data_IF_137278870066
#
_entry.id   IF_137278870066
#
_cell.length_a   1.000
_cell.length_b   1.000
_cell.length_c   1.000
_cell.angle_alpha   90.00
_cell.angle_beta   90.00
_cell.angle_gamma   90.00
#
_symmetry.space_group_name_H-M   'P 1'
#
loop_
_entity.id
_entity.type
_entity.pdbx_description
1 polymer ?
#
# COMPACT_ATOMS: atom_id res chain seq x y z
N UNK A 1 44.23 -11.76 23.18
CA UNK A 1 43.35 -11.74 22.13
C UNK A 1 41.89 -11.93 22.36
N UNK A 2 41.25 -10.85 21.70
CA UNK A 2 39.87 -11.10 21.85
C UNK A 2 38.99 -11.47 20.66
N UNK A 3 38.26 -12.57 20.84
CA UNK A 3 37.61 -14.00 20.00
C UNK A 3 36.41 -12.41 19.71
N UNK A 4 36.16 -12.05 18.43
CA UNK A 4 35.55 -11.79 17.81
C UNK A 4 33.97 -12.32 17.89
N UNK A 5 33.02 -11.86 18.40
CA UNK A 5 31.80 -12.49 18.37
C UNK A 5 31.30 -12.92 17.27
N UNK A 6 31.43 -13.73 16.46
CA UNK A 6 30.51 -14.28 14.61
C UNK A 6 29.61 -14.09 15.31
N UNK A 7 28.70 -13.58 14.32
CA UNK A 7 27.01 -12.96 14.48
C UNK A 7 26.59 -13.95 14.11
N UNK A 8 25.55 -14.80 14.61
CA UNK A 8 24.26 -15.94 14.37
C UNK A 8 24.17 -15.93 13.00
N UNK A 9 24.64 -17.40 12.46
CA UNK A 9 23.94 -17.05 10.22
C UNK A 9 22.50 -16.80 10.67
N UNK A 10 21.69 -16.43 11.33
CA UNK A 10 20.56 -16.25 11.65
C UNK A 10 20.47 -14.58 11.50
N UNK A 11 21.09 -13.98 12.20
CA UNK A 11 21.43 -12.26 12.33
C UNK A 11 21.70 -11.85 10.87
N UNK A 12 22.84 -13.06 10.38
CA UNK A 12 23.59 -12.51 9.46
C UNK A 12 22.45 -12.56 7.99
N UNK A 13 21.71 -13.05 7.97
CA UNK A 13 20.58 -13.77 7.40
C UNK A 13 19.19 -12.18 7.24
N UNK A 14 18.66 -11.96 8.33
CA UNK A 14 17.92 -11.15 8.57
C UNK A 14 18.82 -9.79 8.13
N UNK A 15 19.84 -9.27 8.54
CA UNK A 15 20.64 -8.02 8.13
C UNK A 15 20.11 -8.41 6.47
N UNK A 16 20.68 -8.81 6.03
CA UNK A 16 20.66 -9.15 4.20
C UNK A 16 19.40 -8.90 3.68
N UNK A 17 18.32 -9.33 4.39
CA UNK A 17 17.00 -8.97 3.63
C UNK A 17 16.47 -7.51 4.42
N UNK A 18 16.79 -6.86 5.80
CA UNK A 18 16.60 -5.61 5.35
C UNK A 18 17.15 -4.66 5.22
N UNK A 19 18.71 -5.11 4.71
CA UNK A 19 19.28 -3.82 4.23
C UNK A 19 19.53 -4.39 2.74
N UNK A 20 18.29 -4.17 1.51
CA UNK A 20 18.34 -4.18 0.25
C UNK A 20 18.13 -2.96 -0.27
N UNK A 21 18.24 -3.05 -1.67
CA UNK A 21 18.37 -1.69 -2.48
C UNK A 21 16.72 -1.21 -2.60
N UNK A 22 15.98 -1.82 -2.69
CA UNK A 22 14.55 -1.31 -2.43
C UNK A 22 14.09 -1.09 -1.16
N UNK A 23 14.57 -1.50 -0.06
CA UNK A 23 14.28 -1.48 1.11
C UNK A 23 14.60 0.17 1.65
N UNK A 24 16.07 0.53 0.99
CA UNK A 24 16.57 1.55 1.32
C UNK A 24 15.72 2.59 0.50
N UNK A 25 15.54 2.52 -0.46
CA UNK A 25 14.83 3.36 -1.29
C UNK A 25 13.14 3.57 -0.84
N UNK A 26 12.79 2.82 0.15
CA UNK A 26 11.34 2.93 0.36
C UNK A 26 11.68 4.17 1.75
N UNK A 27 13.12 3.71 2.32
CA UNK A 27 13.24 4.11 3.83
C UNK A 27 13.40 5.71 3.36
N UNK A 28 14.45 6.01 2.23
CA UNK A 28 14.69 7.47 2.07
C UNK A 28 12.75 8.46 1.65
N UNK A 29 12.47 7.60 0.71
CA UNK A 29 10.96 7.95 0.28
C UNK A 29 10.19 8.00 1.57
N UNK A 30 10.25 7.34 2.60
CA UNK A 30 9.15 7.96 3.71
C UNK A 30 9.91 9.07 4.67
N UNK A 31 11.53 8.93 4.73
CA UNK A 31 12.00 9.92 5.55
C UNK A 31 11.60 11.17 4.59
N UNK A 32 11.26 11.30 3.14
CA UNK A 32 11.26 12.73 2.25
C UNK A 32 9.95 12.80 2.60
N UNK A 33 8.91 11.71 2.94
CA UNK A 33 7.34 12.39 3.15
C UNK A 33 7.00 12.76 4.52
N UNK A 34 8.19 12.39 5.33
CA UNK A 34 7.15 12.68 6.84
C UNK A 34 8.71 13.58 7.05
N UNK A 35 10.05 14.15 6.16
CA UNK A 35 9.92 15.55 6.29
C UNK A 35 8.81 16.63 5.92
N UNK A 36 8.79 16.24 4.24
CA UNK A 36 7.71 17.25 3.25
C UNK A 36 6.25 17.52 3.97
N UNK A 37 6.11 16.37 4.90
CA UNK A 37 4.74 16.38 5.69
C UNK A 37 4.62 17.70 6.39
N UNK A 38 5.92 18.49 7.28
CA UNK A 38 5.99 19.06 8.01
C UNK A 38 5.37 20.28 7.59
N UNK A 39 5.77 20.42 5.93
CA UNK A 39 5.99 21.92 5.20
C UNK A 39 5.27 21.73 4.16
N UNK A 40 3.95 20.57 4.24
CA UNK A 40 2.95 20.28 3.25
C UNK A 40 1.82 21.40 2.66
N UNK A 41 2.35 22.74 3.04
CA UNK A 41 1.71 23.66 2.87
C UNK A 41 2.52 24.88 2.16
N UNK A 42 3.73 24.29 2.05
CA UNK A 42 4.51 24.74 1.38
C UNK A 42 4.55 23.93 -0.39
N UNK A 43 5.19 24.82 -1.25
CA UNK A 43 5.46 23.57 -2.77
C UNK A 43 6.89 22.99 -2.12
N UNK A 44 8.04 23.08 -1.97
CA UNK A 44 8.55 22.11 -1.60
C UNK A 44 8.70 20.96 -0.81
N UNK A 45 7.24 21.32 0.58
CA UNK A 45 7.20 20.11 1.70
C UNK A 45 5.94 19.45 0.42
N UNK A 46 5.22 19.92 -0.43
CA UNK A 46 4.22 19.15 -1.16
C UNK A 46 5.29 18.11 -2.12
N UNK A 47 6.63 18.97 -2.91
CA UNK A 47 7.43 18.50 -3.80
C UNK A 47 8.03 17.21 -3.20
N UNK A 48 8.54 17.83 -1.36
CA UNK A 48 9.40 15.73 -0.82
C UNK A 48 8.11 15.36 -0.43
N UNK A 49 6.78 15.56 -0.48
CA UNK A 49 6.08 14.49 -0.67
C UNK A 49 5.63 13.40 -1.35
N UNK A 50 6.11 14.26 -2.67
CA UNK A 50 5.37 13.85 -3.97
C UNK A 50 6.95 12.86 -4.39
N UNK A 51 7.84 13.18 -4.55
CA UNK A 51 9.26 12.61 -4.67
C UNK A 51 9.35 11.19 -3.64
N UNK A 52 8.67 11.42 -2.91
CA UNK A 52 8.66 10.27 -1.66
C UNK A 52 7.65 8.92 -1.70
N UNK A 53 6.42 9.53 -2.43
CA UNK A 53 5.94 8.38 -3.12
C UNK A 53 5.94 7.80 -4.24
N UNK A 54 6.97 8.67 -5.28
CA UNK A 54 7.33 8.69 -6.48
C UNK A 54 8.38 6.77 -6.01
N UNK A 55 9.33 7.40 -5.16
CA UNK A 55 9.88 6.25 -4.46
C UNK A 55 9.98 4.97 -4.43
N UNK A 56 8.71 5.44 -3.24
CA UNK A 56 7.81 4.18 -3.08
C UNK A 56 7.02 3.42 -4.11
N UNK A 57 6.85 3.76 -5.14
CA UNK A 57 6.38 2.99 -5.64
C UNK A 57 7.35 2.31 -7.05
N UNK A 58 8.29 3.08 -7.38
CA UNK A 58 9.79 2.52 -7.73
C UNK A 58 10.45 1.46 -7.22
N UNK A 59 10.40 1.27 -5.88
CA UNK A 59 10.93 0.83 -5.56
C UNK A 59 10.33 -0.91 -5.23
N UNK A 60 9.07 -0.77 -5.10
CA UNK A 60 8.09 -2.19 -5.17
C UNK A 60 8.12 -2.83 -6.31
N UNK A 61 8.52 -1.89 -7.45
CA UNK A 61 8.84 -2.49 -8.86
C UNK A 61 10.06 -2.84 -9.28
N UNK A 62 11.07 -2.30 -8.35
CA UNK A 62 12.44 -2.90 -8.42
C UNK A 62 12.73 -3.76 -7.82
N UNK A 63 11.89 -4.34 -6.89
CA UNK A 63 12.71 -5.21 -5.91
C UNK A 63 11.51 -6.92 -6.55
N UNK A 64 10.28 -6.55 -7.28
CA UNK A 64 9.81 -7.62 -8.41
C UNK A 64 10.91 -7.92 -9.41
N UNK A 65 11.20 -6.66 -10.11
CA UNK A 65 12.16 -7.20 -11.56
C UNK A 65 13.54 -7.13 -10.61
N UNK A 66 14.25 -7.58 -9.52
CA UNK A 66 15.45 -7.73 -9.14
C UNK A 66 15.44 -9.10 -8.56
N UNK A 67 14.30 -9.96 -7.87
CA UNK A 67 13.74 -10.79 -7.42
C UNK A 67 14.07 -10.53 -5.66
N UNK A 68 14.37 -9.50 -5.64
CA UNK A 68 14.51 -9.20 -4.14
C UNK A 68 13.26 -8.81 -3.22
N UNK A 69 12.02 -9.27 -3.90
CA UNK A 69 11.12 -9.50 -2.61
C UNK A 69 10.97 -10.36 -1.35
N UNK A 70 10.67 -9.87 -0.16
CA UNK A 70 11.19 -10.75 0.80
C UNK A 70 9.67 -10.46 2.39
N UNK A 71 9.00 -11.21 2.65
CA UNK A 71 8.27 -10.92 3.68
C UNK A 71 8.36 -10.47 4.48
N UNK A 72 9.77 -9.83 5.40
CA UNK A 72 9.91 -8.87 6.28
C UNK A 72 10.33 -7.17 5.45
N UNK A 73 10.26 -7.31 3.99
CA UNK A 73 10.44 -5.97 2.96
C UNK A 73 8.48 -5.53 2.62
N UNK A 74 7.53 -6.84 2.24
CA UNK A 74 6.57 -6.40 2.44
C UNK A 74 5.95 -5.56 3.52
N UNK A 75 6.33 -6.42 5.01
CA UNK A 75 5.77 -5.85 6.22
C UNK A 75 6.51 -4.53 6.49
N UNK A 76 7.48 -4.26 6.36
CA UNK A 76 8.07 -3.12 6.01
C UNK A 76 7.57 -1.87 5.91
N UNK A 77 7.14 -2.35 4.31
CA UNK A 77 6.57 -1.18 3.36
C UNK A 77 4.83 -1.11 3.89
N UNK A 78 4.08 -1.92 4.14
CA UNK A 78 3.03 -1.33 4.79
C UNK A 78 2.53 -0.64 5.83
N UNK A 79 3.73 -0.98 6.79
CA UNK A 79 3.98 -0.81 8.27
C UNK A 79 4.08 1.18 8.02
N UNK A 80 5.23 1.22 6.97
CA UNK A 80 5.79 2.66 6.44
C UNK A 80 4.76 3.33 6.21
N UNK A 81 3.91 2.89 5.17
CA UNK A 81 2.68 3.75 4.44
C UNK A 81 2.11 4.33 5.42
N UNK A 82 1.13 3.11 6.12
CA UNK A 82 0.51 3.63 7.35
C UNK A 82 1.23 4.83 8.48
N UNK A 83 2.47 4.58 8.68
CA UNK A 83 3.17 5.67 9.17
C UNK A 83 3.17 6.83 8.89
N UNK A 84 3.43 7.10 7.25
CA UNK A 84 3.57 7.94 6.78
C UNK A 84 1.84 8.84 6.58
N UNK A 85 0.96 7.93 5.95
CA UNK A 85 -0.41 8.30 5.60
C UNK A 85 -0.71 8.92 7.19
N UNK A 86 -0.57 8.23 8.14
CA UNK A 86 -1.28 9.14 9.75
C UNK A 86 -0.51 10.59 9.97
N UNK A 87 0.68 10.43 9.61
CA UNK A 87 1.59 11.53 9.87
C UNK A 87 1.37 12.41 9.05
N UNK A 88 1.24 12.31 7.70
CA UNK A 88 0.39 13.45 6.45
C UNK A 88 -1.59 13.83 6.98
N UNK A 89 -1.91 13.26 7.47
CA UNK A 89 -3.30 13.57 7.94
C UNK A 89 -2.96 14.65 9.52
N UNK A 90 -2.11 13.94 10.06
CA UNK A 90 -1.95 14.75 11.75
C UNK A 90 -1.37 16.47 10.92
N UNK A 91 -0.55 16.35 9.61
CA UNK A 91 -0.07 17.25 9.96
C UNK A 91 -0.81 18.87 9.02
N UNK A 92 -1.94 17.77 8.06
CA UNK A 92 -2.98 18.44 7.45
C UNK A 92 -3.92 18.65 8.63
N UNK A 93 -4.44 18.04 9.12
CA UNK A 93 -5.53 18.07 10.66
C UNK A 93 -4.81 20.04 10.91
N UNK A 94 -3.59 19.39 11.65
CA UNK A 94 -2.72 20.92 12.40
C UNK A 94 -2.71 22.16 11.91
N UNK A 95 -3.06 21.90 10.68
CA UNK A 95 -2.48 23.31 9.95
C UNK A 95 -3.95 23.63 9.14
N UNK A 96 -5.43 22.50 9.51
CA UNK A 96 -6.80 23.12 8.63
C UNK A 96 -6.96 23.49 7.42
N UNK A 97 -5.71 22.39 6.81
CA UNK A 97 -5.96 22.01 5.28
C UNK A 97 -6.92 21.35 4.61
N UNK A 98 -7.56 20.67 5.21
CA UNK A 98 -8.73 19.69 4.68
C UNK A 98 -10.01 20.08 5.57
N UNK A 99 -11.62 19.44 5.27
CA UNK A 99 -11.91 19.32 6.69
C UNK A 99 -12.41 18.20 7.15
N UNK A 100 -12.16 18.44 8.44
CA UNK A 100 -11.97 17.55 9.64
C UNK A 100 -12.77 16.51 9.12
N UNK A 101 -14.00 16.26 8.92
CA UNK A 101 -14.42 14.60 8.65
C UNK A 101 -13.69 14.29 7.54
N UNK A 102 -13.44 14.95 6.35
CA UNK A 102 -12.80 14.20 5.11
C UNK A 102 -11.63 13.71 5.71
N UNK A 103 -10.54 14.23 6.35
CA UNK A 103 -9.25 13.41 7.71
C UNK A 103 -9.91 12.18 8.17
N UNK A 104 -11.15 12.88 8.81
CA UNK A 104 -11.47 11.25 10.12
C UNK A 104 -11.70 10.67 9.16
N UNK A 105 -12.36 10.22 7.94
CA UNK A 105 -12.96 9.50 7.33
C UNK A 105 -11.92 8.64 6.96
N UNK A 106 -10.93 9.29 6.13
CA UNK A 106 -9.97 8.62 5.71
C UNK A 106 -8.90 8.34 6.77
N UNK A 107 -8.92 8.31 7.85
CA UNK A 107 -8.13 7.91 9.10
C UNK A 107 -8.53 6.68 9.81
N UNK A 108 -9.79 6.72 9.69
CA UNK A 108 -11.19 5.25 10.16
C UNK A 108 -10.17 4.40 9.14
N UNK A 109 -10.62 4.54 8.42
CA UNK A 109 -10.78 3.51 7.15
C UNK A 109 -9.44 3.09 6.73
N UNK A 110 -8.59 3.97 6.97
CA UNK A 110 -7.00 3.22 7.08
C UNK A 110 -6.33 2.62 8.29
N UNK A 111 -6.95 2.99 9.56
CA UNK A 111 -6.84 2.29 10.22
C UNK A 111 -7.56 1.28 10.46
N UNK A 112 -8.78 0.85 10.00
CA UNK A 112 -9.80 -0.69 9.95
C UNK A 112 -8.51 -1.51 9.08
N UNK A 113 -8.68 -0.83 7.90
CA UNK A 113 -7.59 -1.99 6.87
C UNK A 113 -6.75 -2.30 7.41
N UNK A 114 -6.00 -1.45 8.11
CA UNK A 114 -4.62 -2.02 8.61
C UNK A 114 -4.67 -3.12 9.90
N UNK A 115 -6.08 -2.37 10.90
CA UNK A 115 -6.27 -3.67 11.75
C UNK A 115 -6.67 -5.21 11.21
N UNK A 116 -7.41 -4.97 10.58
CA UNK A 116 -8.26 -5.96 9.62
C UNK A 116 -7.19 -6.94 9.10
N UNK A 117 -6.33 -6.54 8.07
CA UNK A 117 -5.30 -6.75 7.16
C UNK A 117 -4.06 -7.41 8.54
N UNK A 118 -3.56 -6.94 9.33
CA UNK A 118 -3.24 -7.23 10.35
C UNK A 118 -3.35 -8.63 11.29
N UNK A 119 -4.86 -8.17 11.49
CA UNK A 119 -5.51 -9.93 11.96
C UNK A 119 -5.70 -10.78 11.28
N UNK A 120 -5.93 -10.70 10.01
CA UNK A 120 -5.41 -11.37 8.77
C UNK A 120 -4.38 -12.25 8.88
N UNK A 121 -3.40 -11.49 8.96
CA UNK A 121 -2.12 -11.82 8.88
C UNK A 121 -1.44 -13.09 9.90
N UNK A 122 -1.89 -12.72 11.18
CA UNK A 122 -1.93 -13.53 12.28
C UNK A 122 -2.36 -14.52 12.55
N UNK A 123 -3.76 -15.00 12.08
CA UNK A 123 -4.68 -16.09 11.87
C UNK A 123 -4.32 -16.93 10.56
N UNK A 124 -3.34 -16.74 9.86
CA UNK A 124 -2.71 -17.89 8.82
C UNK A 124 -1.75 -18.33 8.60
N UNK A 125 -1.62 -19.66 9.24
CA UNK A 125 -0.57 -20.30 9.21
C UNK A 125 0.49 -20.90 8.14
N UNK A 126 -0.30 -20.45 7.24
CA UNK A 126 0.47 -20.05 5.11
C UNK A 126 -0.23 -19.06 5.15
N UNK A 127 0.86 -18.15 4.56
CA UNK A 127 1.63 -16.57 3.47
C UNK A 127 -0.22 -16.74 3.10
N UNK A 128 -0.82 -16.00 3.84
CA UNK A 128 -2.04 -15.11 3.62
C UNK A 128 -1.72 -13.75 2.36
N UNK A 129 -1.99 -13.93 0.85
CA UNK A 129 -2.12 -13.09 0.51
C UNK A 129 -2.77 -11.54 0.65
N UNK A 130 -1.54 -10.91 1.50
CA UNK A 130 -1.36 -9.68 2.15
C UNK A 130 -1.11 -8.16 1.02
N UNK A 131 -1.70 -8.79 -0.11
CA UNK A 131 -1.44 -7.79 -1.41
C UNK A 131 -3.13 -7.15 -1.07
N UNK A 132 -3.00 -5.55 -1.54
CA UNK A 132 -3.70 -4.52 -1.19
C UNK A 132 -4.85 -5.14 -2.51
N UNK A 133 -6.45 -5.45 -2.25
CA UNK A 133 -7.39 -5.52 -3.38
C UNK A 133 -6.95 -4.32 -4.27
N UNK A 134 -7.30 -4.56 -5.65
CA UNK A 134 -7.84 -3.37 -6.60
C UNK A 134 -8.37 -1.98 -5.80
N UNK A 135 -9.48 -2.81 -5.79
CA UNK A 135 -10.48 -1.61 -4.97
C UNK A 135 -9.82 -0.91 -4.07
N UNK A 136 -8.94 -1.10 -3.00
CA UNK A 136 -7.98 -0.70 -1.87
C UNK A 136 -7.08 0.55 -2.52
N UNK A 137 -6.50 -0.22 -3.81
CA UNK A 137 -5.28 0.60 -4.65
C UNK A 137 -6.09 2.35 -4.78
N UNK A 138 -6.89 2.05 -5.68
CA UNK A 138 -7.74 3.08 -6.48
C UNK A 138 -8.74 3.73 -5.22
N UNK A 139 -9.03 3.46 -4.40
CA UNK A 139 -9.60 4.33 -3.21
C UNK A 139 -8.20 4.96 -2.24
N UNK A 140 -7.80 4.75 -2.22
CA UNK A 140 -6.08 4.88 -1.58
C UNK A 140 -5.30 5.95 -2.46
N UNK A 141 -5.23 5.84 -3.79
CA UNK A 141 -5.20 6.62 -4.82
C UNK A 141 -5.99 8.08 -4.97
N UNK A 142 -7.74 7.71 -5.13
CA UNK A 142 -7.74 9.02 -4.86
C UNK A 142 -7.82 10.03 -3.53
N UNK A 143 -8.30 9.29 -2.36
CA UNK A 143 -7.73 9.78 -1.19
C UNK A 143 -6.65 10.24 -0.98
N UNK A 144 -5.53 10.11 -1.88
CA UNK A 144 -4.24 10.57 -1.77
C UNK A 144 -4.25 11.89 -2.82
N UNK A 145 -4.59 11.62 -4.11
CA UNK A 145 -5.53 12.69 -5.11
C UNK A 145 -6.04 13.80 -3.83
N UNK A 146 -7.02 13.95 -3.53
CA UNK A 146 -8.08 14.53 -2.47
C UNK A 146 -7.13 15.24 -1.63
N UNK A 147 -6.17 14.58 -0.60
CA UNK A 147 -5.41 15.11 0.14
C UNK A 147 -4.81 16.31 -0.49
N UNK A 148 -3.57 16.41 -1.65
CA UNK A 148 -2.53 16.41 -2.85
C UNK A 148 -4.01 17.82 -2.96
N UNK A 149 -4.69 17.87 -3.60
CA UNK A 149 -5.50 18.86 -3.90
C UNK A 149 -5.99 19.56 -2.96
N UNK A 150 -5.99 19.58 -1.72
CA UNK A 150 -6.25 20.52 -0.96
C UNK A 150 -5.19 20.90 -0.30
N UNK A 151 -3.93 20.33 0.10
CA UNK A 151 -2.43 21.01 0.56
C UNK A 151 -1.96 22.25 -1.02
N UNK A 152 -2.45 21.80 -2.45
CA UNK A 152 -2.55 22.59 -3.25
C UNK A 152 -3.16 23.91 -3.61
N UNK A 153 -4.37 23.90 -2.51
CA UNK A 153 -5.43 24.95 -2.39
C UNK A 153 -5.03 25.83 -1.80
N UNK A 154 -3.91 25.47 -0.80
CA UNK A 154 -3.28 26.24 -0.06
C UNK A 154 -2.76 27.26 -0.27
N UNK A 155 -1.51 26.71 -1.23
CA UNK A 155 -0.48 27.13 -1.70
C UNK A 155 -0.81 27.94 -3.19
N UNK A 156 -2.11 27.88 -3.47
CA UNK A 156 -2.58 28.44 -4.68
C UNK A 156 -3.31 29.96 -3.53
N UNK A 157 -3.92 29.81 -2.97
CA UNK A 157 -4.27 30.72 -1.94
C UNK A 157 -3.44 31.70 -1.28
N UNK A 158 -2.10 31.40 -1.27
CA UNK A 158 -0.95 31.79 -0.93
C UNK A 158 0.17 32.35 -1.87
N UNK A 159 -0.19 31.90 -3.24
CA UNK A 159 0.90 32.99 -4.79
C UNK A 159 0.07 33.66 -5.20
N UNK A 160 -1.66 34.05 -5.30
CA UNK A 160 -2.26 34.60 -6.06
C UNK A 160 -3.63 34.97 -5.29
N UNK A 161 -3.66 36.42 -4.89
CA UNK A 161 -5.10 36.90 -4.33
C UNK A 161 -6.78 36.58 -5.13
N UNK A 162 -6.14 35.64 -6.30
CA UNK A 162 -7.23 35.24 -7.30
C UNK A 162 -8.10 34.10 -6.66
N UNK A 163 -9.37 33.96 -5.78
CA UNK A 163 -9.57 32.54 -5.18
C UNK A 163 -10.53 31.68 -6.13
N UNK A 164 -10.13 31.82 -7.51
CA UNK A 164 -10.53 30.64 -8.25
C UNK A 164 -9.77 29.45 -8.63
N UNK A 165 -8.46 29.30 -8.06
CA UNK A 165 -7.80 27.93 -8.28
C UNK A 165 -8.08 27.56 -7.27
N UNK A 166 -7.71 28.16 -6.42
CA UNK A 166 -7.49 27.79 -4.55
C UNK A 166 -9.35 26.79 -4.42
N UNK A 167 -10.69 27.65 -4.87
CA UNK A 167 -11.88 27.00 -5.01
C UNK A 167 -11.84 25.57 -5.66
N UNK A 168 -11.56 26.25 -6.86
CA UNK A 168 -11.43 24.65 -7.81
C UNK A 168 -10.73 23.20 -7.69
N UNK A 169 -9.60 23.89 -6.94
CA UNK A 169 -8.76 22.62 -6.16
C UNK A 169 -9.45 21.89 -4.76
N UNK A 170 -10.31 22.78 -4.20
CA UNK A 170 -11.18 22.23 -3.16
C UNK A 170 -12.23 21.47 -3.49
N UNK A 171 -12.87 21.99 -4.53
CA UNK A 171 -13.91 21.21 -5.05
C UNK A 171 -13.67 20.30 -5.52
N UNK A 172 -12.67 20.03 -6.85
CA UNK A 172 -11.68 18.81 -7.10
C UNK A 172 -11.59 17.31 -5.83
N UNK A 173 -11.06 18.13 -5.06
CA UNK A 173 -10.62 17.19 -3.67
C UNK A 173 -12.09 16.90 -2.90
N UNK A 174 -12.61 17.92 -2.94
CA UNK A 174 -14.09 17.18 -2.08
C UNK A 174 -14.65 15.48 -3.40
N UNK A 175 -14.53 16.20 -4.78
CA UNK A 175 -15.05 15.22 -5.25
C UNK A 175 -13.84 13.92 -6.18
N UNK A 176 -12.82 14.50 -5.86
CA UNK A 176 -11.99 12.71 -5.81
C UNK A 176 -12.02 12.09 -4.53
N UNK A 177 -12.43 12.32 -2.82
CA UNK A 177 -12.79 12.27 -1.89
C UNK A 177 -13.83 11.19 -2.06
N UNK A 178 -15.31 12.43 -2.48
CA UNK A 178 -16.27 11.27 -2.83
C UNK A 178 -16.41 10.08 -3.90
N UNK A 179 -15.85 10.33 -4.45
CA UNK A 179 -15.42 9.25 -5.37
C UNK A 179 -14.57 7.98 -5.10
N UNK A 180 -13.93 8.48 -4.30
CA UNK A 180 -13.31 7.12 -3.30
C UNK A 180 -14.08 6.08 -2.51
N UNK A 181 -14.69 6.95 -1.85
CA UNK A 181 -15.74 6.20 -0.82
C UNK A 181 -16.31 4.71 -0.90
N UNK A 182 -17.06 4.51 -2.20
CA UNK A 182 -17.27 3.20 -2.96
C UNK A 182 -16.10 2.47 -2.62
N UNK A 183 -14.92 2.53 -3.66
CA UNK A 183 -14.17 1.79 -3.18
C UNK A 183 -13.35 1.29 -2.03
N UNK A 184 -13.38 2.35 -1.25
CA UNK A 184 -12.69 2.33 0.30
C UNK A 184 -13.76 1.53 1.22
N UNK A 185 -15.10 1.87 1.02
CA UNK A 185 -15.72 0.81 1.32
C UNK A 185 -16.02 -0.53 0.97
N UNK A 186 -15.63 -1.32 -0.19
CA UNK A 186 -15.26 -2.14 -0.63
C UNK A 186 -14.04 -2.83 -0.57
N UNK A 187 -13.03 -2.47 -0.09
CA UNK A 187 -12.00 -2.35 0.23
C UNK A 187 -12.08 -3.38 1.40
N UNK A 188 -12.58 -1.97 1.93
CA UNK A 188 -13.13 -2.28 3.93
C UNK A 188 -13.86 -3.49 4.51
N UNK A 189 -14.83 -3.83 3.36
CA UNK A 189 -15.45 -4.90 3.55
C UNK A 189 -14.70 -6.30 3.65
N UNK A 190 -14.34 -6.23 2.25
CA UNK A 190 -13.20 -7.40 1.42
C UNK A 190 -12.42 -7.57 2.93
N UNK A 191 -11.32 -6.90 3.61
CA UNK A 191 -10.13 -6.68 4.47
C UNK A 191 -10.88 -6.98 5.41
N UNK A 192 -12.44 -7.19 5.96
CA UNK A 192 -12.76 -7.56 7.35
C UNK A 192 -13.36 -9.19 7.03
N UNK A 193 -13.91 -9.37 5.95
CA UNK A 193 -14.53 -10.40 5.11
C UNK A 193 -13.22 -11.77 5.32
N UNK A 194 -11.52 -11.34 5.17
CA UNK A 194 -10.67 -12.03 5.05
C UNK A 194 -10.54 -12.18 6.50
N UNK A 195 -10.03 -10.81 7.58
CA UNK A 195 -10.02 -11.24 8.99
C UNK A 195 -10.82 -12.10 9.72
N UNK A 196 -12.04 -12.47 9.22
CA UNK A 196 -13.10 -13.04 9.69
C UNK A 196 -12.85 -14.65 9.35
N UNK A 197 -13.23 -14.44 8.30
CA UNK A 197 -13.30 -15.94 7.44
C UNK A 197 -12.00 -16.64 7.36
N UNK A 198 -10.77 -16.05 7.60
CA UNK A 198 -9.20 -16.59 6.74
C UNK A 198 -9.44 -16.39 5.29
N UNK A 199 -8.35 -17.43 4.70
CA UNK A 199 -8.39 -17.65 3.64
C UNK A 199 -9.24 -18.64 2.92
N UNK A 200 -10.29 -18.98 2.90
CA UNK A 200 -11.04 -19.96 2.32
C UNK A 200 -11.57 -19.92 0.99
N UNK A 201 -11.30 -19.03 0.25
CA UNK A 201 -11.86 -18.74 -0.80
C UNK A 201 -10.64 -19.18 -2.22
N UNK A 202 -9.45 -19.74 -1.37
CA UNK A 202 -8.26 -20.04 -2.24
C UNK A 202 -8.47 -21.30 -2.67
N UNK A 203 -9.33 -22.27 -2.13
CA UNK A 203 -9.53 -23.87 -3.17
C UNK A 203 -10.01 -24.50 -3.68
N UNK A 204 -10.52 -23.88 -4.66
CA UNK A 204 -11.18 -23.74 -5.52
C UNK A 204 -11.28 -24.08 -6.99
N UNK A 205 -9.91 -23.07 -7.53
CA UNK A 205 -9.67 -22.99 -8.73
C UNK A 205 -8.41 -24.00 -9.49
N UNK A 206 -7.11 -24.68 -8.75
CA UNK A 206 -5.96 -25.38 -8.82
C UNK A 206 -6.80 -26.80 -8.78
N UNK A 207 -8.00 -27.60 -7.78
CA UNK A 207 -8.17 -28.87 -8.35
C UNK A 207 -9.23 -29.21 -9.62
N UNK A 208 -9.62 -27.79 -10.18
CA UNK A 208 -10.54 -28.06 -11.20
C UNK A 208 -9.39 -28.14 -12.78
N UNK A 209 -8.33 -27.82 -12.74
CA UNK A 209 -7.01 -27.48 -13.90
C UNK A 209 -6.71 -28.50 -13.27
N UNK A 210 -6.08 -29.16 -12.63
CA UNK A 210 -5.33 -30.29 -12.25
C UNK A 210 -6.21 -31.45 -12.90
N UNK A 211 -7.68 -31.57 -12.74
CA UNK A 211 -8.41 -32.85 -12.72
C UNK A 211 -8.43 -32.80 -14.30
N UNK A 212 -8.74 -31.88 -14.70
CA UNK A 212 -8.43 -31.50 -16.59
C UNK A 212 -7.61 -31.64 -17.24
N UNK A 213 -6.44 -31.61 -16.53
CA UNK A 213 -5.16 -31.67 -17.32
C UNK A 213 -4.54 -33.21 -17.34
N UNK A 214 -5.06 -33.75 -16.16
CA UNK A 214 -5.24 -35.51 -15.97
C UNK A 214 -6.01 -36.16 -16.72
N UNK A 215 -7.43 -35.48 -16.81
CA UNK A 215 -8.15 -36.21 -17.93
C UNK A 215 -7.90 -36.16 -19.29
N UNK A 216 -7.25 -34.70 -19.84
CA UNK A 216 -6.55 -34.95 -20.69
C UNK A 216 -5.51 -35.73 -21.35
N UNK A 217 -4.85 -36.19 -20.12
CA UNK A 217 -3.54 -36.79 -20.43
C UNK A 217 -3.99 -38.30 -20.73
N UNK A 218 -5.22 -38.56 -19.99
CA UNK A 218 -5.39 -40.01 -19.94
C UNK A 218 -6.17 -40.38 -21.78
N UNK A 219 -7.36 -39.41 -21.19
CA UNK A 219 -7.78 -39.55 -23.05
C UNK A 219 -6.13 -39.70 -24.61
N UNK A 220 -5.14 -39.07 -24.09
CA UNK A 220 -4.11 -39.38 -25.01
C UNK A 220 -3.73 -40.37 -25.50
N UNK A 221 -3.60 -41.19 -23.82
CA UNK A 221 -3.09 -42.14 -23.88
C UNK A 221 -3.57 -43.18 -24.33
N UNK A 222 -4.95 -42.98 -24.28
CA UNK A 222 -6.06 -44.02 -24.23
C UNK A 222 -6.10 -44.41 -26.34
N UNK A 223 -5.76 -42.89 -26.91
CA UNK A 223 -5.44 -43.43 -28.83
C UNK A 223 -4.32 -43.42 -29.13
N UNK A 224 -3.06 -44.19 -28.08
CA UNK A 224 -2.18 -44.53 -28.30
C UNK A 224 -2.12 -46.21 -28.30
N UNK A 225 -3.04 -46.72 -27.94
CA UNK A 225 -2.91 -48.05 -27.27
C UNK A 225 -3.93 -48.75 -28.40
N UNK A 226 -4.68 -48.33 -29.37
CA UNK A 226 -5.39 -48.66 -29.84
C UNK A 226 -5.32 -49.29 -31.24
N UNK A 227 -4.12 -49.05 -32.03
CA UNK A 227 -3.02 -49.33 -33.11
C UNK A 227 -2.44 -50.44 -32.97
N UNK A 228 -2.90 -52.03 -33.10
CA UNK A 228 -2.14 -52.33 -33.25
C UNK A 228 -2.86 -53.71 -33.97
#
# INVERSE_FOLDING_TARGET
MKKAREASPTVCKVAKDVFTIPNSISMIGAALVMHGSKEINTAKGLADCAVGRIADVLDGKLARMTGQTSNFGAALDATTDKIVMAKILYEMNKKELAPKHILGTVAVLNSINAVATGFANLRSDEKAETRPTKSGKVGLAMETAALVAYAAAELADKRTDNPKPAKLLRKLGAGAFAASLPFAAHATYTYIKRAINGNAEKEKPRQIIDAKHSLGSMAMLGRLSGRS
#
